data_IF_144092473762
#
_entry.id   IF_144092473762
#
_cell.length_a   1.000
_cell.length_b   1.000
_cell.length_c   1.000
_cell.angle_alpha   90.00
_cell.angle_beta   90.00
_cell.angle_gamma   90.00
#
_symmetry.space_group_name_H-M   'P 1'
#
loop_
_entity.id
_entity.type
_entity.pdbx_description
1 polymer ?
#
# COMPACT_ATOMS: atom_id res chain seq x y z
N UNK A 1 7.25 -33.78 -29.09
CA UNK A 1 8.87 -33.99 -29.38
C UNK A 1 8.76 -33.92 -31.34
N UNK A 2 9.62 -32.95 -31.69
CA UNK A 2 9.84 -33.46 -33.32
C UNK A 2 11.39 -33.81 -33.43
N UNK A 3 11.36 -34.75 -34.82
CA UNK A 3 12.14 -35.36 -35.22
C UNK A 3 12.31 -35.44 -36.77
N UNK A 4 13.56 -35.25 -37.64
CA UNK A 4 14.03 -35.73 -38.68
C UNK A 4 15.40 -36.11 -38.88
N UNK A 5 14.64 -37.71 -39.48
CA UNK A 5 15.75 -38.43 -40.05
C UNK A 5 15.88 -38.24 -41.83
N UNK A 6 17.24 -38.25 -42.10
CA UNK A 6 17.72 -38.36 -43.73
C UNK A 6 17.94 -39.60 -44.05
N UNK A 7 17.45 -40.29 -44.96
CA UNK A 7 18.16 -41.78 -45.62
C UNK A 7 19.14 -41.94 -45.87
N UNK A 8 20.34 -42.71 -45.83
CA UNK A 8 21.39 -42.75 -47.14
C UNK A 8 21.07 -42.34 -48.30
N UNK A 9 20.29 -42.08 -49.24
CA UNK A 9 19.79 -41.61 -50.49
C UNK A 9 19.46 -40.42 -50.43
N UNK A 10 19.54 -39.84 -48.87
CA UNK A 10 19.46 -38.24 -48.84
C UNK A 10 18.22 -38.08 -48.42
N UNK A 11 16.86 -38.53 -48.51
CA UNK A 11 15.51 -38.41 -48.89
C UNK A 11 15.06 -37.80 -47.40
N UNK A 12 14.80 -36.92 -47.20
CA UNK A 12 14.25 -36.73 -45.48
C UNK A 12 12.61 -37.23 -45.50
N UNK A 13 13.00 -37.84 -43.55
CA UNK A 13 11.69 -38.34 -43.27
C UNK A 13 11.42 -37.20 -42.19
N UNK A 14 10.51 -36.64 -41.43
CA UNK A 14 9.79 -36.34 -40.70
C UNK A 14 8.70 -36.81 -39.83
N UNK A 15 9.02 -37.03 -38.51
CA UNK A 15 7.76 -36.92 -37.22
C UNK A 15 7.09 -36.45 -36.29
N UNK A 16 6.76 -36.28 -35.82
CA UNK A 16 6.00 -35.46 -34.75
C UNK A 16 4.64 -35.58 -34.44
N UNK A 17 4.87 -35.10 -32.68
CA UNK A 17 3.35 -34.41 -32.08
C UNK A 17 3.26 -33.18 -31.99
N UNK A 18 2.02 -32.89 -32.04
CA UNK A 18 1.43 -32.24 -33.06
C UNK A 18 2.33 -33.19 -34.66
N UNK A 19 0.89 -33.50 -35.76
CA UNK A 19 1.84 -33.35 -37.10
C UNK A 19 2.63 -32.64 -37.16
N UNK A 20 3.54 -32.75 -38.36
CA UNK A 20 4.62 -31.97 -38.94
C UNK A 20 4.03 -31.07 -39.53
N UNK A 21 2.63 -31.19 -40.42
CA UNK A 21 2.04 -30.34 -41.26
C UNK A 21 1.42 -29.16 -41.05
N UNK A 22 0.78 -29.63 -39.39
CA UNK A 22 0.30 -28.90 -38.42
C UNK A 22 0.97 -27.91 -37.83
N UNK A 23 2.54 -27.90 -37.62
CA UNK A 23 3.27 -27.50 -37.15
C UNK A 23 3.82 -26.38 -38.08
N UNK A 24 3.53 -27.09 -39.40
CA UNK A 24 4.27 -26.18 -40.56
C UNK A 24 3.24 -25.21 -40.89
N UNK A 25 1.70 -25.58 -41.15
CA UNK A 25 0.59 -24.71 -41.09
C UNK A 25 0.88 -22.99 -39.95
N UNK A 26 1.10 -23.64 -38.91
CA UNK A 26 1.28 -22.49 -37.43
C UNK A 26 2.12 -21.57 -37.99
N UNK A 27 3.31 -22.01 -38.49
CA UNK A 27 4.34 -21.22 -39.25
C UNK A 27 3.72 -20.46 -40.68
N UNK A 28 3.35 -21.06 -41.09
CA UNK A 28 2.61 -20.21 -42.62
C UNK A 28 1.38 -19.44 -42.44
N UNK A 29 0.55 -19.52 -41.68
CA UNK A 29 -0.56 -18.57 -40.83
C UNK A 29 -0.06 -17.53 -39.99
N UNK A 30 1.32 -17.38 -39.61
CA UNK A 30 1.91 -16.38 -38.38
C UNK A 30 1.59 -14.81 -38.72
N UNK A 31 1.49 -14.97 -40.41
CA UNK A 31 1.47 -13.14 -40.45
C UNK A 31 0.75 -12.77 -40.97
N UNK A 32 -0.56 -13.33 -41.36
CA UNK A 32 -2.17 -12.79 -42.37
C UNK A 32 -3.12 -12.35 -41.36
N UNK A 33 -3.47 -12.29 -39.95
CA UNK A 33 -4.77 -11.56 -39.09
C UNK A 33 -4.67 -11.45 -37.74
N UNK A 34 -4.39 -12.49 -37.19
CA UNK A 34 -4.77 -12.67 -36.11
C UNK A 34 -4.01 -11.79 -34.71
N UNK A 35 -2.76 -11.61 -35.12
CA UNK A 35 -1.94 -10.84 -34.41
C UNK A 35 -1.84 -9.32 -33.89
N UNK A 36 -2.32 -8.33 -34.82
CA UNK A 36 -2.93 -6.94 -34.05
C UNK A 36 -3.62 -6.58 -33.31
N UNK A 37 -4.93 -7.70 -33.04
CA UNK A 37 -5.75 -7.23 -32.40
C UNK A 37 -5.72 -7.68 -30.77
N UNK A 38 -5.29 -9.09 -30.99
CA UNK A 38 -4.81 -9.54 -29.64
C UNK A 38 -3.90 -9.46 -28.59
N UNK A 39 -2.54 -9.09 -29.65
CA UNK A 39 -1.24 -8.53 -29.16
C UNK A 39 -1.71 -6.58 -28.93
N UNK A 40 -2.75 -5.89 -29.41
CA UNK A 40 -3.04 -4.81 -28.92
C UNK A 40 -3.52 -5.29 -27.27
N UNK A 41 -4.07 -6.02 -26.59
CA UNK A 41 -4.97 -6.52 -25.90
C UNK A 41 -3.95 -7.19 -24.33
N UNK A 42 -3.12 -7.92 -25.33
CA UNK A 42 -2.07 -8.38 -24.32
C UNK A 42 -1.37 -6.81 -23.97
N UNK A 43 -0.77 -6.48 -25.00
CA UNK A 43 0.32 -5.14 -23.88
C UNK A 43 -0.31 -4.62 -23.78
N UNK A 44 -1.81 -4.02 -23.86
CA UNK A 44 -2.49 -3.01 -22.99
C UNK A 44 -2.65 -3.81 -21.52
N UNK A 45 -3.06 -4.77 -21.35
CA UNK A 45 -3.00 -5.65 -19.96
C UNK A 45 -2.01 -5.71 -19.58
N UNK A 46 -0.75 -5.71 -20.50
CA UNK A 46 0.34 -5.60 -19.66
C UNK A 46 1.24 -4.47 -19.09
N UNK A 47 0.95 -3.17 -20.05
CA UNK A 47 1.36 -1.82 -19.83
C UNK A 47 0.27 -1.48 -18.19
N UNK A 48 -0.97 -2.17 -18.30
CA UNK A 48 -1.66 -1.39 -16.78
C UNK A 48 -1.16 -2.49 -15.60
N UNK A 49 -0.57 -3.43 -16.13
CA UNK A 49 0.11 -4.19 -14.68
C UNK A 49 1.06 -3.64 -14.38
N UNK A 50 1.97 -3.45 -15.19
CA UNK A 50 3.28 -2.75 -15.14
C UNK A 50 2.94 -0.99 -14.32
N UNK A 51 1.95 -0.55 -14.81
CA UNK A 51 1.57 1.00 -14.09
C UNK A 51 1.19 0.46 -12.80
N UNK A 52 0.30 -0.11 -12.40
CA UNK A 52 -0.41 -0.71 -11.09
C UNK A 52 1.13 -1.15 -10.00
N UNK A 53 2.26 -1.69 -11.01
CA UNK A 53 3.18 -2.00 -10.12
C UNK A 53 3.98 -1.00 -9.31
N UNK A 54 3.79 0.12 -10.95
CA UNK A 54 4.97 1.25 -10.32
C UNK A 54 3.80 1.96 -9.24
N UNK A 55 2.42 2.16 -9.26
CA UNK A 55 1.75 3.18 -8.15
C UNK A 55 2.04 2.31 -7.24
N UNK A 56 1.83 1.17 -6.80
CA UNK A 56 2.43 0.34 -5.44
C UNK A 56 3.76 0.79 -4.82
N UNK A 57 4.48 0.81 -5.81
CA UNK A 57 6.28 0.86 -5.33
C UNK A 57 5.97 2.94 -5.01
N UNK A 58 5.53 3.51 -5.82
CA UNK A 58 5.41 4.53 -5.24
C UNK A 58 5.04 5.17 -4.17
N UNK A 59 3.37 4.91 -3.71
CA UNK A 59 2.89 4.75 -2.60
C UNK A 59 3.75 4.26 -1.38
N UNK A 60 4.10 3.06 -1.51
CA UNK A 60 5.56 2.49 -0.62
C UNK A 60 6.43 3.42 -0.21
N UNK A 61 7.22 4.13 -1.34
CA UNK A 61 8.05 5.01 -1.25
C UNK A 61 7.62 6.23 -0.70
N UNK A 62 6.67 6.53 -0.85
CA UNK A 62 6.12 8.03 -0.53
C UNK A 62 5.56 7.86 1.46
N UNK A 63 5.52 6.55 1.36
CA UNK A 63 5.24 6.21 2.94
C UNK A 63 6.38 5.84 3.66
N UNK A 64 7.31 5.88 3.00
CA UNK A 64 8.77 5.66 3.55
C UNK A 64 9.73 6.61 4.01
N UNK A 65 9.24 7.66 2.93
CA UNK A 65 9.84 9.00 3.07
C UNK A 65 9.43 9.39 3.80
N UNK A 66 7.89 9.58 4.21
CA UNK A 66 7.66 10.41 5.59
C UNK A 66 7.51 10.09 7.05
N UNK A 67 7.76 8.58 6.75
CA UNK A 67 8.45 7.91 7.97
C UNK A 67 9.66 8.53 8.48
N UNK A 68 10.61 8.27 7.26
CA UNK A 68 12.20 9.04 7.41
C UNK A 68 11.96 10.19 7.87
N UNK A 69 11.46 10.72 7.12
CA UNK A 69 11.59 12.68 7.93
C UNK A 69 10.75 12.96 9.03
N UNK A 70 10.00 12.25 9.73
CA UNK A 70 9.64 12.47 11.23
C UNK A 70 10.71 11.79 11.99
N UNK A 71 11.13 10.33 11.43
CA UNK A 71 12.60 10.19 12.61
C UNK A 71 13.25 10.93 12.65
N UNK A 72 14.03 11.74 11.25
CA UNK A 72 14.32 12.50 11.51
C UNK A 72 14.26 14.01 12.66
N UNK A 73 13.26 14.32 12.41
CA UNK A 73 12.37 15.14 13.39
C UNK A 73 12.28 15.02 14.61
N UNK A 74 12.45 13.78 15.12
CA UNK A 74 12.31 13.13 16.36
C UNK A 74 13.82 13.15 16.54
N UNK A 75 14.90 12.98 15.92
CA UNK A 75 16.29 12.97 16.32
C UNK A 75 16.60 14.23 16.63
N UNK A 76 16.26 15.16 16.00
CA UNK A 76 16.49 16.48 16.24
C UNK A 76 16.40 17.27 17.26
N UNK A 77 14.53 16.82 17.80
CA UNK A 77 14.03 16.96 18.66
C UNK A 77 14.76 16.43 19.96
N UNK A 78 15.15 15.50 19.93
CA UNK A 78 16.06 14.33 21.13
C UNK A 78 17.12 14.76 21.21
N UNK A 79 18.28 15.78 20.08
CA UNK A 79 19.73 16.24 20.57
C UNK A 79 19.46 17.64 21.09
N UNK A 80 17.80 18.57 20.48
CA UNK A 80 17.55 20.00 21.21
C UNK A 80 17.47 19.47 22.71
N UNK A 81 16.62 19.03 22.87
CA UNK A 81 16.38 18.63 24.24
C UNK A 81 17.35 17.85 25.35
N UNK A 82 17.99 18.70 26.05
CA UNK A 82 18.88 18.08 26.91
C UNK A 82 18.75 16.35 26.89
N UNK A 83 20.13 15.81 27.04
CA UNK A 83 20.08 14.37 27.04
C UNK A 83 19.13 13.58 28.29
N UNK A 84 18.28 14.30 29.39
CA UNK A 84 17.56 14.04 30.81
C UNK A 84 16.17 13.14 30.23
N UNK A 85 15.31 13.04 29.04
CA UNK A 85 14.20 12.58 29.13
C UNK A 85 14.26 11.14 28.39
N UNK A 86 15.13 10.63 28.15
CA UNK A 86 16.09 9.47 27.35
C UNK A 86 16.12 8.17 28.65
N UNK A 87 16.34 8.93 29.27
CA UNK A 87 17.23 7.45 30.53
C UNK A 87 15.98 6.32 31.43
N UNK A 88 14.69 6.30 30.79
CA UNK A 88 13.81 5.71 31.44
C UNK A 88 13.65 4.57 30.94
N UNK A 89 14.47 4.27 29.86
CA UNK A 89 14.40 3.01 29.05
C UNK A 89 15.64 2.15 28.54
N UNK A 90 16.58 2.49 29.58
CA UNK A 90 18.02 2.04 29.52
C UNK A 90 18.41 1.06 30.27
N UNK A 91 17.93 0.19 31.28
CA UNK A 91 18.08 -0.90 31.71
C UNK A 91 17.07 -1.82 31.48
N UNK A 92 17.24 -3.06 31.68
CA UNK A 92 16.21 -4.20 31.64
C UNK A 92 15.14 -4.34 33.10
N UNK A 93 14.38 -4.85 32.94
CA UNK A 93 13.48 -4.60 34.56
C UNK A 93 14.30 -5.32 35.49
N UNK A 94 14.78 -6.78 35.16
CA UNK A 94 16.04 -7.36 36.28
C UNK A 94 17.06 -6.92 36.44
N UNK A 95 17.60 -5.69 35.77
CA UNK A 95 18.90 -4.94 36.21
C UNK A 95 18.70 -3.92 36.67
N UNK A 96 17.69 -3.61 37.66
CA UNK A 96 16.90 -2.25 38.16
C UNK A 96 17.24 -2.50 39.81
N UNK A 97 17.66 -1.61 40.81
CA UNK A 97 17.51 -2.03 42.09
C UNK A 97 15.81 -1.29 42.52
N UNK A 98 15.60 -2.09 43.41
CA UNK A 98 14.12 -0.88 44.09
C UNK A 98 13.61 0.52 43.34
N UNK A 99 14.84 1.10 44.55
CA UNK A 99 14.66 2.40 44.16
C UNK A 99 14.53 3.41 42.81
N UNK A 100 14.85 2.57 41.90
CA UNK A 100 15.37 2.98 40.49
C UNK A 100 14.15 2.38 39.67
N UNK A 101 13.28 1.31 40.28
CA UNK A 101 12.32 0.75 39.93
C UNK A 101 10.84 1.26 40.20
N UNK A 102 11.12 2.16 41.54
CA UNK A 102 10.13 2.85 41.66
C UNK A 102 9.77 4.43 40.92
N UNK A 103 11.61 4.92 41.06
CA UNK A 103 11.35 5.94 39.51
C UNK A 103 10.90 5.53 38.25
N UNK A 104 11.12 4.45 37.93
CA UNK A 104 10.64 3.92 36.90
C UNK A 104 9.10 3.86 36.49
N UNK A 105 8.27 3.16 37.67
CA UNK A 105 6.95 3.24 37.63
C UNK A 105 6.45 5.11 37.62
N UNK A 106 6.86 5.87 38.20
CA UNK A 106 6.63 7.05 38.60
C UNK A 106 7.07 8.01 37.00
N UNK A 107 7.80 7.54 36.63
CA UNK A 107 8.14 7.97 34.97
C UNK A 107 6.75 7.15 34.27
N UNK A 108 6.39 5.70 34.20
CA UNK A 108 5.89 5.62 33.39
C UNK A 108 4.11 5.91 33.79
N UNK A 109 3.75 6.47 35.17
CA UNK A 109 2.48 6.93 35.61
C UNK A 109 2.37 8.67 34.86
N UNK A 110 3.71 9.22 34.82
CA UNK A 110 3.97 10.80 34.37
C UNK A 110 3.62 10.63 32.63
N UNK A 111 3.97 9.59 31.97
CA UNK A 111 3.73 9.25 30.51
C UNK A 111 2.61 8.94 29.98
N UNK A 112 2.09 8.04 30.94
CA UNK A 112 0.39 7.81 30.81
C UNK A 112 -0.41 8.60 31.10
N UNK A 113 -0.08 9.84 32.33
CA UNK A 113 -0.48 10.95 31.79
C UNK A 113 -0.85 11.88 30.80
N UNK A 114 0.71 12.25 30.06
CA UNK A 114 0.81 12.93 29.10
C UNK A 114 -0.45 12.47 27.95
N UNK A 115 -0.17 10.98 27.87
CA UNK A 115 -0.77 10.15 26.45
C UNK A 115 -2.43 10.88 26.90
N UNK A 116 -3.42 10.48 28.28
CA UNK A 116 -4.62 10.77 28.63
C UNK A 116 -4.26 12.56 28.26
N UNK A 117 -3.45 13.34 28.64
CA UNK A 117 -4.06 14.55 28.21
C UNK A 117 -4.13 14.85 26.85
N UNK A 118 -3.03 14.77 26.04
CA UNK A 118 -2.95 14.30 24.83
C UNK A 118 -4.42 13.83 24.20
N UNK A 119 -4.83 12.87 24.24
CA UNK A 119 -5.91 12.19 23.78
C UNK A 119 -7.13 13.13 24.02
N UNK A 120 -7.39 13.66 25.28
CA UNK A 120 -8.59 14.53 25.40
C UNK A 120 -8.32 15.95 25.05
N UNK A 121 -7.15 16.53 24.62
CA UNK A 121 -7.03 17.62 23.98
C UNK A 121 -7.28 17.35 22.23
N UNK A 122 -7.01 16.09 21.55
CA UNK A 122 -7.43 16.26 20.56
C UNK A 122 -9.14 15.87 20.22
N UNK A 123 -9.38 15.04 21.31
CA UNK A 123 -11.02 15.32 21.16
C UNK A 123 -11.45 16.56 21.62
N UNK A 124 -11.67 17.27 22.03
CA UNK A 124 -11.52 18.29 22.22
C UNK A 124 -11.27 19.54 21.12
N UNK A 125 -10.29 19.53 20.82
CA UNK A 125 -10.26 20.12 19.25
C UNK A 125 -11.18 19.34 18.48
N UNK A 126 -11.43 18.15 18.06
CA UNK A 126 -12.31 17.54 17.54
C UNK A 126 -13.59 18.19 17.36
N UNK A 127 -14.35 18.21 18.79
CA UNK A 127 -15.67 18.47 19.26
C UNK A 127 -15.95 20.02 18.66
N UNK A 128 -15.19 20.60 18.73
CA UNK A 128 -14.92 22.02 18.82
C UNK A 128 -15.53 22.65 17.16
N UNK A 129 -14.63 21.77 16.59
CA UNK A 129 -14.36 21.97 15.59
C UNK A 129 -15.52 21.70 14.50
N UNK A 130 -16.18 20.82 14.81
CA UNK A 130 -18.10 19.99 14.72
C UNK A 130 -18.94 21.11 15.02
N UNK A 131 -18.93 21.30 16.64
CA UNK A 131 -19.64 22.35 16.66
C UNK A 131 -19.98 23.78 15.99
N UNK A 132 -18.83 24.13 15.09
CA UNK A 132 -18.76 25.23 14.12
C UNK A 132 -19.33 25.28 12.99
N UNK A 133 -19.85 23.84 12.64
CA UNK A 133 -20.27 23.14 11.50
C UNK A 133 -21.96 23.27 11.74
N UNK A 134 -22.69 23.41 13.16
CA UNK A 134 -24.41 22.84 12.96
C UNK A 134 -25.04 24.41 13.27
N UNK A 135 -23.98 25.57 13.30
CA UNK A 135 -24.60 27.41 13.43
C UNK A 135 -25.20 27.84 12.16
N UNK A 136 -24.90 27.29 11.01
CA UNK A 136 -25.04 28.04 9.52
C UNK A 136 -25.83 27.14 9.03
N UNK A 137 -26.87 26.31 9.43
CA UNK A 137 -28.62 26.67 8.69
C UNK A 137 -29.34 26.34 8.80
N UNK A 138 -29.22 27.92 7.78
CA UNK A 138 -31.28 28.13 7.64
C UNK A 138 -32.00 27.13 7.98
N UNK A 139 -32.76 27.07 8.73
CA UNK A 139 -33.90 26.10 8.87
C UNK A 139 -35.02 26.22 7.81
N UNK A 140 -35.12 25.39 7.20
CA UNK A 140 -36.12 25.72 5.69
C UNK A 140 -36.41 24.32 5.32
N UNK A 141 -37.43 23.47 6.58
CA UNK A 141 -38.40 22.88 6.08
C UNK A 141 -39.37 22.84 6.26
N UNK A 142 -40.17 23.26 5.21
CA UNK A 142 -41.94 22.77 5.06
C UNK A 142 -42.36 21.59 4.60
N UNK A 143 -42.94 20.61 5.27
CA UNK A 143 -43.65 19.89 4.80
C UNK A 143 -44.98 19.83 4.52
N UNK A 144 -45.35 19.51 2.90
CA UNK A 144 -46.56 19.56 2.02
C UNK A 144 -46.66 17.89 1.54
N UNK A 145 -47.66 17.47 2.08
CA UNK A 145 -48.24 16.37 1.81
C UNK A 145 -49.03 16.39 0.45
N UNK A 146 -48.93 15.32 -0.58
CA UNK A 146 -49.56 15.07 -1.33
C UNK A 146 -50.76 14.38 -0.77
N UNK A 147 -51.64 13.60 -1.69
CA UNK A 147 -51.86 13.63 -2.79
C UNK A 147 -53.05 13.99 -4.39
N UNK A 148 -52.44 13.63 -5.51
CA UNK A 148 -53.87 13.45 -6.16
C UNK A 148 -53.44 12.36 -7.71
N UNK A 149 -54.21 11.43 -7.70
CA UNK A 149 -53.98 10.72 -8.78
C UNK A 149 -55.96 11.11 -9.17
N UNK A 150 -56.14 11.05 -10.64
CA UNK A 150 -57.08 11.25 -11.16
C UNK A 150 -56.54 11.01 -12.34
#
# INVERSE_FOLDING_TARGET
>A
DFFIIFSPASKPYSFGHPSVEFVAKCFSNASQHLEETTDALVETYRKERINLLVQDFNYVQDQLDVIKEKQKEIALAQQSHGTESRHWLKAPIDHLNLRELYEQDEHFAEFNNLISITRDKKITAISSMQATMDEDVPSAFRPRYGPNLQ
#
